data_IF_340605129592
#
_entry.id   IF_340605129592
#
_cell.length_a   1.000
_cell.length_b   1.000
_cell.length_c   1.000
_cell.angle_alpha   90.00
_cell.angle_beta   90.00
_cell.angle_gamma   90.00
#
_symmetry.space_group_name_H-M   'P 1'
#
loop_
_entity.id
_entity.type
_entity.pdbx_description
1 polymer ?
#
# COMPACT_ATOMS: atom_id res chain seq x y z
N UNK A 1 18.04 -3.24 1.16
CA UNK A 1 16.68 -4.58 0.00
C UNK A 1 15.80 -3.64 -0.29
N UNK A 2 14.97 -2.94 0.69
CA UNK A 2 13.56 -2.88 0.85
C UNK A 2 13.24 -1.60 -0.18
N UNK A 3 14.42 -0.73 0.03
CA UNK A 3 14.63 0.60 -1.23
C UNK A 3 15.03 -0.06 -2.33
N UNK A 4 15.57 -1.19 -2.94
CA UNK A 4 15.69 -2.03 -4.11
C UNK A 4 14.24 -2.66 -4.60
N UNK A 5 13.74 -3.38 -3.75
CA UNK A 5 12.71 -3.71 -4.33
C UNK A 5 11.43 -2.45 -4.05
N UNK A 6 11.23 -1.28 -3.40
CA UNK A 6 10.62 -0.36 -3.87
C UNK A 6 10.75 0.03 -5.27
N UNK A 7 12.09 0.42 -5.47
CA UNK A 7 12.27 0.48 -6.94
C UNK A 7 12.00 -0.07 -7.74
N UNK A 8 12.30 -1.95 -8.26
CA UNK A 8 11.82 -2.58 -8.77
C UNK A 8 10.24 -2.23 -8.82
N UNK A 9 9.26 -2.39 -8.13
CA UNK A 9 8.06 -2.17 -7.51
C UNK A 9 7.27 -1.04 -8.35
N UNK A 10 7.63 0.19 -8.15
CA UNK A 10 7.51 1.26 -8.67
C UNK A 10 7.58 1.60 -10.11
N UNK A 11 9.10 0.43 -11.01
CA UNK A 11 9.70 0.77 -11.88
C UNK A 11 8.27 0.18 -13.06
N UNK A 12 7.82 -1.51 -12.53
CA UNK A 12 6.81 -1.99 -12.91
C UNK A 12 5.46 -1.03 -13.38
N UNK A 13 5.21 -0.21 -12.16
CA UNK A 13 3.80 -0.05 -12.23
C UNK A 13 4.03 1.33 -14.01
N UNK A 14 4.98 2.18 -13.68
CA UNK A 14 5.50 2.88 -14.43
C UNK A 14 5.43 2.82 -16.05
N UNK A 15 5.92 1.37 -16.30
CA UNK A 15 6.15 0.64 -17.53
C UNK A 15 4.41 0.26 -17.62
N UNK A 16 3.68 -0.49 -16.90
CA UNK A 16 2.21 -0.38 -17.10
C UNK A 16 1.52 0.51 -17.39
N UNK A 17 1.63 1.48 -16.56
CA UNK A 17 1.14 3.38 -17.32
C UNK A 17 1.74 3.64 -18.33
N UNK A 18 3.01 3.44 -18.63
CA UNK A 18 2.95 3.67 -19.89
C UNK A 18 2.10 3.14 -21.17
N UNK A 19 2.34 1.60 -21.38
CA UNK A 19 1.82 0.83 -22.26
C UNK A 19 -0.15 1.25 -22.57
N UNK A 20 -0.59 1.54 -21.30
CA UNK A 20 -1.91 1.97 -21.01
C UNK A 20 -2.35 2.94 -21.61
N UNK A 21 -0.96 4.19 -21.31
CA UNK A 21 -0.70 5.50 -22.38
C UNK A 21 -1.36 5.56 -23.75
N UNK A 22 -0.17 4.74 -24.05
CA UNK A 22 0.26 4.38 -25.77
C UNK A 22 -1.23 3.28 -26.23
N UNK A 23 -1.53 2.71 -25.40
CA UNK A 23 -2.95 1.66 -26.22
C UNK A 23 -4.61 2.29 -26.17
N UNK A 24 -4.68 2.74 -25.00
CA UNK A 24 -5.77 3.10 -24.69
C UNK A 24 -6.19 5.39 -24.74
N UNK A 25 -4.82 5.97 -24.86
CA UNK A 25 -4.83 7.21 -24.80
C UNK A 25 -5.35 8.08 -23.63
N UNK A 26 -4.78 7.31 -22.50
CA UNK A 26 -5.23 7.44 -21.36
C UNK A 26 -4.27 7.25 -20.24
N UNK A 27 -4.06 8.08 -19.05
CA UNK A 27 -3.08 7.65 -18.07
C UNK A 27 -3.68 6.84 -16.80
N UNK A 28 -3.74 5.51 -16.63
CA UNK A 28 -4.77 5.28 -15.38
C UNK A 28 -4.07 5.57 -14.10
N UNK A 29 -3.14 5.71 -14.15
CA UNK A 29 -2.71 5.76 -12.44
C UNK A 29 -1.98 7.53 -13.08
N UNK A 30 -2.56 8.36 -11.54
CA UNK A 30 -2.63 9.45 -11.13
C UNK A 30 -0.88 9.84 -10.50
N UNK A 31 -0.93 8.83 -9.61
CA UNK A 31 0.25 9.16 -8.71
C UNK A 31 0.80 7.79 -8.50
N UNK A 32 2.18 7.42 -7.73
CA UNK A 32 2.37 6.66 -7.47
C UNK A 32 3.37 7.43 -5.67
N UNK A 33 3.56 6.79 -4.46
CA UNK A 33 3.74 7.41 -3.45
C UNK A 33 4.61 6.15 -2.83
N UNK A 34 6.02 6.07 -2.36
CA UNK A 34 6.52 5.12 -1.70
C UNK A 34 6.87 5.40 -0.84
N UNK A 35 7.37 4.34 0.28
CA UNK A 35 7.66 4.81 1.74
C UNK A 35 8.29 3.35 2.44
N UNK A 36 9.13 3.73 3.01
CA UNK A 36 10.28 2.60 3.72
C UNK A 36 9.65 2.77 5.23
N UNK A 37 9.41 1.98 5.84
CA UNK A 37 8.78 1.80 6.78
C UNK A 37 10.08 2.40 8.24
N UNK A 38 9.79 3.33 9.24
CA UNK A 38 10.81 4.06 9.76
C UNK A 38 11.36 2.91 11.16
N UNK A 39 12.28 3.10 11.50
CA UNK A 39 13.20 2.54 12.51
C UNK A 39 12.11 2.13 13.54
N UNK A 40 11.87 3.36 14.03
CA UNK A 40 10.59 3.39 15.84
C UNK A 40 9.79 2.62 15.27
N UNK A 41 9.04 3.15 13.89
CA UNK A 41 7.98 2.21 13.84
C UNK A 41 8.24 0.65 13.49
N UNK A 42 9.14 0.24 12.91
CA UNK A 42 9.96 -1.06 13.09
C UNK A 42 9.71 -1.91 14.32
N UNK A 43 10.87 -1.25 15.66
CA UNK A 43 10.62 -1.36 16.66
C UNK A 43 9.15 -1.53 17.57
N UNK A 44 8.28 -0.50 16.94
CA UNK A 44 7.05 -0.68 17.68
C UNK A 44 6.25 -1.99 17.49
N UNK A 45 6.49 -2.36 16.02
CA UNK A 45 5.44 -3.31 15.67
C UNK A 45 6.39 -5.04 16.42
N UNK A 46 8.06 -4.81 15.91
CA UNK A 46 8.71 -6.20 17.10
C UNK A 46 7.78 -6.06 18.53
N UNK A 47 7.93 -5.40 19.14
CA UNK A 47 7.35 -5.05 20.49
C UNK A 47 6.04 -5.82 20.76
N UNK A 48 4.99 -5.25 20.14
CA UNK A 48 3.68 -5.56 19.73
C UNK A 48 3.50 -6.65 19.56
N UNK A 49 3.98 -7.59 18.26
CA UNK A 49 3.80 -8.59 18.20
C UNK A 49 5.20 -10.13 18.71
N UNK A 50 6.25 -9.56 19.75
CA UNK A 50 6.37 -10.39 20.10
C UNK A 50 7.81 -11.28 19.30
N UNK A 51 8.26 -10.09 17.86
CA UNK A 51 8.86 -10.76 17.01
C UNK A 51 10.39 -10.87 17.93
N UNK A 52 11.02 -11.83 17.18
CA UNK A 52 12.57 -11.94 17.55
C UNK A 52 13.19 -10.69 16.99
N UNK A 53 14.46 -10.04 17.54
CA UNK A 53 14.74 -8.51 17.27
C UNK A 53 16.50 -9.45 16.59
N UNK A 54 16.27 -9.80 15.61
CA UNK A 54 17.41 -10.51 14.46
C UNK A 54 16.84 -9.74 13.07
N UNK A 55 17.62 -9.70 12.41
CA UNK A 55 17.14 -9.67 10.76
C UNK A 55 16.48 -10.91 10.06
N UNK A 56 16.77 -11.79 10.35
CA UNK A 56 15.97 -13.26 9.75
C UNK A 56 14.38 -12.59 10.60
N UNK A 57 14.09 -12.58 11.79
CA UNK A 57 12.99 -12.23 12.34
C UNK A 57 11.89 -11.36 11.73
N UNK A 58 13.12 -10.12 11.43
CA UNK A 58 12.03 -8.82 10.69
C UNK A 58 11.69 -9.15 9.63
N UNK A 59 12.64 -9.33 8.89
CA UNK A 59 12.29 -9.85 7.33
C UNK A 59 11.19 -11.28 6.88
N UNK A 60 11.51 -12.63 8.03
CA UNK A 60 10.17 -13.01 8.28
C UNK A 60 8.83 -12.55 8.33
N UNK A 61 8.69 -11.75 9.72
CA UNK A 61 7.72 -11.38 10.43
C UNK A 61 7.67 -9.85 10.13
N UNK A 62 7.72 -8.82 9.62
CA UNK A 62 7.22 -7.51 9.22
C UNK A 62 7.29 -7.57 7.33
N UNK A 63 6.39 -7.75 6.68
CA UNK A 63 6.04 -7.38 5.57
C UNK A 63 5.48 -6.27 4.75
N UNK A 64 5.46 -5.37 5.73
CA UNK A 64 5.19 -4.05 5.40
C UNK A 64 6.21 -3.01 5.48
N UNK A 65 7.44 -3.11 5.49
CA UNK A 65 8.52 -2.53 5.40
C UNK A 65 8.64 -1.83 3.95
N UNK A 66 8.57 -2.25 2.94
CA UNK A 66 8.63 -1.84 1.77
C UNK A 66 7.28 -1.42 1.69
N UNK A 67 6.52 -0.14 1.15
CA UNK A 67 5.63 -0.17 0.65
C UNK A 67 5.42 0.89 -0.40
N UNK A 68 4.68 0.92 -1.33
CA UNK A 68 4.27 1.53 -2.64
C UNK A 68 2.72 1.48 -2.54
N UNK A 69 2.03 2.84 -2.61
CA UNK A 69 0.98 3.03 -3.01
C UNK A 69 0.79 3.57 -4.36
N UNK A 70 0.22 2.96 -5.35
CA UNK A 70 -0.50 3.03 -6.55
C UNK A 70 -1.89 3.75 -6.48
N UNK A 71 -2.26 5.19 -6.90
CA UNK A 71 -3.63 6.13 -6.82
C UNK A 71 -4.05 6.00 -8.15
N UNK A 72 -5.38 5.56 -8.17
CA UNK A 72 -5.44 5.48 -9.65
C UNK A 72 -6.95 6.21 -9.88
N UNK A 73 -7.68 6.58 -11.16
CA UNK A 73 -8.36 7.46 -11.14
C UNK A 73 -10.02 6.98 -11.03
N UNK A 74 -10.32 5.55 -11.14
CA UNK A 74 -11.48 4.75 -11.22
C UNK A 74 -11.16 3.37 -10.57
N UNK A 75 -11.90 2.85 -9.84
CA UNK A 75 -11.94 1.43 -8.97
C UNK A 75 -11.37 0.37 -10.12
N UNK A 76 -12.14 0.25 -11.59
CA UNK A 76 -11.93 -0.60 -12.92
C UNK A 76 -10.06 -0.56 -12.74
N UNK A 77 -9.85 0.71 -13.28
CA UNK A 77 -8.25 0.66 -13.42
C UNK A 77 -7.07 0.24 -12.01
N UNK A 78 -7.58 0.59 -10.80
CA UNK A 78 -7.03 -0.34 -9.93
C UNK A 78 -6.85 -2.01 -10.05
N UNK A 79 -8.31 -3.10 -10.54
CA UNK A 79 -7.94 -4.03 -10.26
C UNK A 79 -7.44 -4.78 -11.88
N UNK A 80 -7.33 -3.70 -13.06
CA UNK A 80 -6.76 -4.22 -14.34
C UNK A 80 -5.31 -4.26 -13.70
N UNK A 81 -4.35 -2.97 -13.05
CA UNK A 81 -3.54 -2.72 -12.70
C UNK A 81 -2.96 -3.77 -12.06
N UNK A 82 -3.27 -4.20 -11.26
CA UNK A 82 -3.05 -5.39 -9.73
C UNK A 82 -3.02 -6.88 -10.70
N UNK A 83 -4.42 -7.29 -11.68
CA UNK A 83 -3.61 -8.22 -12.14
C UNK A 83 -2.72 -8.36 -13.29
N UNK A 84 -2.43 -7.29 -13.68
CA UNK A 84 -1.67 -7.37 -14.87
C UNK A 84 -0.18 -7.13 -13.85
N UNK A 85 0.02 -6.32 -13.12
CA UNK A 85 1.12 -6.61 -12.18
C UNK A 85 1.03 -8.41 -11.55
N UNK A 86 0.29 -8.45 -11.12
CA UNK A 86 0.11 -10.13 -10.42
C UNK A 86 0.60 -11.34 -11.62
N UNK A 87 0.33 -11.01 -12.59
CA UNK A 87 0.85 -11.76 -13.86
C UNK A 87 2.06 -12.02 -14.53
N UNK A 88 3.05 -10.93 -13.80
CA UNK A 88 4.16 -10.99 -14.08
C UNK A 88 5.26 -12.35 -13.18
N UNK A 89 5.95 -12.84 -13.77
CA UNK A 89 6.81 -14.37 -13.74
C UNK A 89 7.48 -14.07 -12.02
N UNK A 90 8.08 -12.75 -12.09
CA UNK A 90 8.97 -12.42 -10.87
C UNK A 90 8.28 -11.73 -9.31
N UNK A 91 6.52 -11.87 -9.58
CA UNK A 91 5.87 -11.29 -8.85
C UNK A 91 5.50 -12.49 -8.06
N UNK A 92 5.28 -12.94 -6.73
CA UNK A 92 4.58 -13.56 -5.81
C UNK A 92 3.33 -12.94 -5.14
N UNK A 93 2.65 -13.32 -5.51
CA UNK A 93 1.06 -12.90 -4.34
C UNK A 93 1.29 -13.51 -3.13
N UNK A 94 1.45 -13.07 -1.87
CA UNK A 94 1.59 -13.54 -0.30
C UNK A 94 0.29 -13.62 -0.14
N UNK A 95 -0.23 -12.66 -0.39
CA UNK A 95 -2.14 -12.12 1.03
C UNK A 95 -2.40 -10.92 -0.17
N UNK A 96 -4.05 -11.02 -0.15
CA UNK A 96 -4.55 -9.52 -1.05
C UNK A 96 -5.79 -9.82 0.13
N UNK A 97 -6.09 -8.00 0.60
CA UNK A 97 -7.10 -7.59 1.03
C UNK A 97 -7.99 -6.85 0.39
N UNK A 98 -8.91 -6.93 -0.04
CA UNK A 98 -9.83 -6.16 -0.78
C UNK A 98 -11.13 -5.38 -0.20
N UNK A 99 -10.28 -4.11 0.50
CA UNK A 99 -11.05 -3.12 1.08
C UNK A 99 -12.21 -2.25 0.08
N UNK A 100 -12.22 -2.07 -0.63
CA UNK A 100 -12.88 -1.86 -1.63
C UNK A 100 -14.17 -3.02 -2.00
N UNK A 101 -14.24 -3.65 -1.81
CA UNK A 101 -15.13 -5.24 -2.01
C UNK A 101 -15.90 -4.79 -0.69
N UNK A 102 -15.07 -5.04 0.34
CA UNK A 102 -15.15 -5.25 1.77
C UNK A 102 -15.13 -4.35 2.91
N UNK A 103 -15.09 -3.05 2.77
CA UNK A 103 -15.03 -1.48 3.29
C UNK A 103 -14.56 -2.16 4.74
N UNK A 104 -13.29 -1.69 5.63
CA UNK A 104 -13.57 -1.54 7.28
C UNK A 104 -14.80 -0.85 7.11
N UNK A 105 -14.91 -1.15 8.98
CA UNK A 105 -16.27 -0.71 9.73
C UNK A 105 -16.22 0.68 9.90
N UNK A 106 -14.47 1.30 9.58
CA UNK A 106 -15.21 2.82 10.05
C UNK A 106 -15.01 3.54 8.05
N UNK A 107 -14.91 2.59 7.55
CA UNK A 107 -15.51 2.83 5.84
C UNK A 107 -14.27 3.20 5.19
N UNK A 108 -13.22 2.71 5.61
CA UNK A 108 -12.05 2.57 5.04
C UNK A 108 -11.90 1.93 3.78
N UNK A 109 -11.55 2.08 2.75
CA UNK A 109 -11.71 1.53 0.94
C UNK A 109 -9.99 1.49 0.58
N UNK A 110 -9.35 0.48 0.34
CA UNK A 110 -8.30 -0.11 -0.31
C UNK A 110 -8.21 -1.18 -0.94
N UNK A 111 -6.87 -1.47 -1.70
CA UNK A 111 -6.78 -2.70 -2.45
C UNK A 111 -5.44 -2.82 -1.73
N UNK A 112 -5.10 -3.83 -0.66
CA UNK A 112 -4.15 -4.37 -0.27
C UNK A 112 -3.44 -5.87 -0.90
N UNK A 113 -2.36 -5.61 -1.06
CA UNK A 113 -1.80 -6.88 -1.51
C UNK A 113 0.22 -6.89 -1.09
N UNK A 114 0.36 -8.15 -0.33
CA UNK A 114 1.45 -8.31 0.06
C UNK A 114 2.46 -9.23 -1.14
N UNK A 115 3.37 -8.91 -1.62
CA UNK A 115 3.94 -9.33 -2.58
C UNK A 115 5.37 -9.68 -2.64
N UNK A 116 5.84 -10.57 -2.70
CA UNK A 116 7.27 -10.92 -2.79
C UNK A 116 8.19 -10.51 -4.22
N UNK A 117 9.34 -10.01 -4.16
CA UNK A 117 10.09 -9.61 -5.25
C UNK A 117 11.53 -10.35 -5.15
N UNK A 118 12.16 -10.27 -6.38
CA UNK A 118 13.32 -11.48 -6.25
C UNK A 118 14.26 -9.83 -6.64
N UNK A 119 15.45 -9.79 -5.67
CA UNK A 119 16.19 -8.32 -5.84
C UNK A 119 17.65 -9.25 -6.16
N UNK A 120 17.81 -8.80 -7.21
CA UNK A 120 19.41 -9.47 -7.65
C UNK A 120 20.66 -8.40 -7.85
N UNK A 121 21.21 -8.96 -6.51
CA UNK A 121 22.16 -8.03 -5.59
C UNK A 121 23.21 -8.98 -6.81
N UNK A 122 24.56 -8.03 -6.54
CA UNK A 122 26.21 -8.62 -7.62
C UNK A 122 26.53 -10.52 -7.55
N UNK A 123 26.37 -10.36 -6.06
CA UNK A 123 26.32 -12.49 -5.88
C UNK A 123 25.67 -12.67 -5.17
N UNK A 124 24.36 -12.15 -4.65
CA UNK A 124 23.11 -13.15 -4.74
C UNK A 124 21.91 -12.31 -5.07
N UNK A 125 21.06 -13.26 -5.18
CA UNK A 125 19.23 -12.80 -5.27
C UNK A 125 18.83 -12.83 -3.43
N UNK A 126 17.99 -12.17 -3.80
CA UNK A 126 17.45 -11.84 -2.14
C UNK A 126 15.43 -11.74 -2.60
N UNK A 127 14.67 -12.38 -1.70
CA UNK A 127 13.47 -11.76 -1.79
C UNK A 127 12.97 -11.27 -0.67
N UNK A 128 12.27 -10.25 -1.10
CA UNK A 128 11.87 -9.11 -0.09
C UNK A 128 10.14 -8.67 -0.41
N UNK A 129 9.47 -8.67 0.72
CA UNK A 129 8.34 -8.47 1.02
C UNK A 129 8.18 -6.94 0.48
N UNK A 130 6.96 -6.93 0.01
CA UNK A 130 6.35 -5.33 -0.53
C UNK A 130 5.05 -5.51 -0.44
N UNK A 131 4.60 -4.25 0.44
CA UNK A 131 3.31 -3.88 0.58
C UNK A 131 2.81 -3.20 -0.57
N UNK A 132 1.82 -3.26 -1.83
CA UNK A 132 1.09 -2.39 -2.49
C UNK A 132 0.09 -1.91 -2.16
N UNK A 133 -0.52 -0.90 -1.91
CA UNK A 133 -1.92 -0.51 -1.81
C UNK A 133 -2.49 0.10 -3.03
N UNK A 134 -3.55 0.11 -3.40
CA UNK A 134 -4.04 0.67 -4.42
C UNK A 134 -5.37 1.65 -4.07
N UNK A 135 -5.21 2.87 -4.54
CA UNK A 135 -6.85 3.29 -4.07
C UNK A 135 -6.59 4.52 -5.03
N UNK A 136 -8.29 4.70 -5.25
CA UNK A 136 -8.29 6.19 -6.18
C UNK A 136 -8.37 7.41 -5.17
N UNK A 137 -8.42 8.66 -5.79
CA UNK A 137 -8.28 9.95 -6.00
C UNK A 137 -8.95 9.74 -4.38
N UNK A 138 -10.45 9.55 -4.59
CA UNK A 138 -11.17 9.65 -3.36
C UNK A 138 -10.96 8.65 -2.04
N UNK A 139 -10.61 7.83 -2.17
CA UNK A 139 -9.89 6.82 -1.38
C UNK A 139 -8.71 7.61 -0.41
N UNK A 140 -7.77 7.74 -1.29
CA UNK A 140 -6.55 7.94 -0.95
C UNK A 140 -6.85 9.96 -0.17
N UNK A 141 -7.72 10.35 -0.31
CA UNK A 141 -8.17 11.79 0.32
C UNK A 141 -8.41 11.47 2.07
N UNK A 142 -9.76 10.62 1.61
CA UNK A 142 -10.48 9.74 2.37
C UNK A 142 -9.57 9.45 3.69
N UNK A 143 -8.60 8.43 3.45
CA UNK A 143 -7.71 8.23 4.39
C UNK A 143 -6.78 8.99 4.70
N UNK A 144 -6.74 9.80 4.13
CA UNK A 144 -5.74 10.76 4.71
C UNK A 144 -6.01 11.95 5.96
N UNK A 145 -7.29 12.27 5.55
CA UNK A 145 -8.63 13.19 6.71
C UNK A 145 -8.44 12.09 7.32
N UNK A 146 -9.20 10.62 7.90
CA UNK A 146 -9.22 10.01 8.59
C UNK A 146 -7.69 9.77 9.44
N UNK A 147 -6.99 9.39 8.83
CA UNK A 147 -5.41 9.38 9.76
C UNK A 147 -5.13 10.80 10.72
N UNK A 148 -5.00 12.32 9.92
CA UNK A 148 -4.99 13.28 10.50
C UNK A 148 -6.42 13.21 11.75
N UNK A 149 -7.53 13.19 11.37
CA UNK A 149 -8.38 13.28 12.67
C UNK A 149 -7.65 12.15 13.56
N UNK A 150 -7.40 10.98 13.85
CA UNK A 150 -6.49 10.06 14.88
C UNK A 150 -5.75 10.76 15.51
N UNK A 151 -4.77 11.59 14.40
CA UNK A 151 -3.68 11.75 15.58
C UNK A 151 -3.76 13.74 15.79
N UNK A 152 -4.82 14.24 16.09
CA UNK A 152 -5.37 15.44 16.10
C UNK A 152 -5.95 15.34 17.80
N UNK A 153 -4.46 15.61 18.56
CA UNK A 153 -4.39 15.64 20.05
C UNK A 153 -5.79 16.44 20.81
N UNK A 154 -6.40 17.63 20.28
CA UNK A 154 -7.05 18.38 21.35
C UNK A 154 -8.36 18.93 20.24
N UNK A 155 -9.05 17.93 19.98
CA UNK A 155 -10.44 18.23 19.45
C UNK A 155 -10.96 17.32 20.80
N UNK A 156 -12.18 18.17 21.43
CA UNK A 156 -13.12 17.49 22.52
C UNK A 156 -13.73 16.45 21.98
N UNK A 157 -13.85 15.34 22.40
CA UNK A 157 -14.64 13.89 22.36
C UNK A 157 -16.09 14.11 21.31
N UNK A 158 -16.93 15.03 21.89
CA UNK A 158 -18.18 15.28 21.04
C UNK A 158 -17.79 15.45 19.21
N UNK A 159 -16.76 16.95 19.22
CA UNK A 159 -16.59 17.33 17.65
C UNK A 159 -15.42 15.91 16.79
N UNK A 160 -14.87 15.03 17.97
CA UNK A 160 -14.08 13.95 17.23
C UNK A 160 -14.87 13.04 16.95
N UNK A 161 -16.59 12.63 17.63
CA UNK A 161 -17.33 11.60 17.14
C UNK A 161 -17.99 11.98 15.65
N UNK A 162 -18.51 13.26 15.86
CA UNK A 162 -19.14 14.23 14.98
C UNK A 162 -18.11 14.08 13.44
N UNK A 163 -17.27 14.36 13.83
CA UNK A 163 -16.60 14.43 12.34
C UNK A 163 -16.22 13.06 11.97
N UNK A 164 -16.17 11.95 12.80
CA UNK A 164 -15.83 10.35 12.38
C UNK A 164 -17.16 10.12 11.73
N UNK A 165 -18.14 10.54 12.17
CA UNK A 165 -19.65 10.57 11.62
C UNK A 165 -19.67 10.48 10.00
N UNK A 166 -19.72 11.76 10.03
CA UNK A 166 -19.13 12.53 8.72
C UNK A 166 -18.66 12.46 7.96
N UNK A 167 -17.59 11.91 8.15
CA UNK A 167 -16.30 11.43 7.57
C UNK A 167 -16.64 9.86 6.89
N UNK A 168 -17.43 8.67 7.69
CA UNK A 168 -18.48 7.60 7.54
C UNK A 168 -19.30 7.74 6.09
N UNK A 169 -19.99 8.47 6.87
CA UNK A 169 -20.94 9.50 5.63
C UNK A 169 -20.76 9.28 4.04
N UNK A 170 -19.15 9.88 4.09
CA UNK A 170 -18.92 10.73 2.63
C UNK A 170 -18.33 9.18 2.31
N UNK A 171 -17.77 7.85 3.07
CA UNK A 171 -17.43 6.85 2.55
C UNK A 171 -18.64 5.78 1.81
N UNK A 172 -19.71 6.18 2.19
CA UNK A 172 -20.91 5.60 1.71
C UNK A 172 -21.24 6.06 -0.16
#
# INVERSE_FOLDING_TARGET
YYQCAIMEVETKFKVLNQEYSLEYDRNPIEGIKTRVKSYDSILRKIRRKNIPMTLEGIEENIRDIAGVRVICSFPDDIYELAESFLRQDDITLIERKDYIKNPKESGYRSLHLIVQVPIFLQNTKKLVYVEVQFRTIAMDFWASLEHKLQYKKNIPESQSKFLKDELYDCAQ
#
